data_IF_369999318681
#
_entry.id   IF_369999318681
#
_cell.length_a   1.000
_cell.length_b   1.000
_cell.length_c   1.000
_cell.angle_alpha   90.00
_cell.angle_beta   90.00
_cell.angle_gamma   90.00
#
_symmetry.space_group_name_H-M   'P 1'
#
loop_
_entity.id
_entity.type
_entity.pdbx_description
1 polymer ?
#
# COMPACT_ATOMS: atom_id res chain seq x y z
N UNK A 1 0.55 -7.69 -45.62
CA UNK A 1 0.49 -8.06 -44.22
C UNK A 1 -0.99 -7.78 -43.75
N UNK A 2 -1.96 -8.44 -43.90
CA UNK A 2 -3.35 -7.71 -43.35
C UNK A 2 -3.59 -8.16 -41.83
N UNK A 3 -3.84 -6.76 -41.22
CA UNK A 3 -3.89 -6.77 -39.66
C UNK A 3 -4.88 -6.70 -39.00
N UNK A 4 -5.48 -8.03 -38.33
CA UNK A 4 -6.40 -8.48 -37.91
C UNK A 4 -7.61 -7.65 -37.59
N UNK A 5 -8.66 -7.38 -37.46
CA UNK A 5 -9.57 -6.29 -37.35
C UNK A 5 -9.64 -5.91 -35.77
N UNK A 6 -9.35 -7.46 -35.16
CA UNK A 6 -9.38 -7.33 -33.68
C UNK A 6 -8.45 -6.48 -32.55
N UNK A 7 -7.67 -6.11 -33.87
CA UNK A 7 -6.33 -5.69 -33.29
C UNK A 7 -6.71 -4.06 -33.59
N UNK A 8 -7.69 -3.78 -34.16
CA UNK A 8 -8.09 -2.30 -35.16
C UNK A 8 -9.07 -2.09 -33.43
N UNK A 9 -9.75 -2.73 -33.59
CA UNK A 9 -11.12 -2.34 -32.23
C UNK A 9 -10.34 -2.34 -31.03
N UNK A 10 -9.19 -3.25 -30.12
CA UNK A 10 -8.70 -2.70 -28.88
C UNK A 10 -7.81 -1.68 -29.07
N UNK A 11 -7.23 -1.07 -30.17
CA UNK A 11 -5.96 0.14 -30.39
C UNK A 11 -7.59 1.45 -30.55
N UNK A 12 -8.56 1.50 -30.87
CA UNK A 12 -9.71 2.61 -30.91
C UNK A 12 -10.15 3.08 -30.02
N UNK A 13 -10.36 1.72 -28.79
CA UNK A 13 -10.84 1.58 -27.61
C UNK A 13 -10.16 2.21 -26.85
N UNK A 14 -8.78 1.79 -27.13
CA UNK A 14 -7.71 2.17 -26.09
C UNK A 14 -7.61 3.64 -26.19
N UNK A 15 -7.41 4.15 -27.48
CA UNK A 15 -7.41 5.82 -27.22
C UNK A 15 -8.52 6.86 -27.09
N UNK A 16 -9.90 6.17 -27.83
CA UNK A 16 -11.40 7.03 -26.72
C UNK A 16 -10.75 6.96 -25.40
N UNK A 17 -10.53 6.01 -24.76
CA UNK A 17 -10.62 6.18 -22.74
C UNK A 17 -9.38 7.14 -22.64
N UNK A 18 -8.59 7.39 -23.79
CA UNK A 18 -7.54 8.64 -22.93
C UNK A 18 -7.78 10.02 -23.12
N UNK A 19 -8.70 10.15 -23.90
CA UNK A 19 -9.08 11.72 -24.65
C UNK A 19 -10.31 12.46 -23.70
N UNK A 20 -10.97 11.58 -22.86
CA UNK A 20 -12.13 11.96 -22.10
C UNK A 20 -11.50 12.04 -20.77
N UNK A 21 -10.71 12.13 -19.98
CA UNK A 21 -9.90 12.45 -18.54
C UNK A 21 -9.93 13.59 -18.43
N UNK A 22 -9.35 14.53 -19.38
CA UNK A 22 -8.44 15.61 -19.35
C UNK A 22 -9.95 16.73 -18.80
N UNK A 23 -10.27 17.13 -17.85
CA UNK A 23 -10.95 18.05 -17.62
C UNK A 23 -9.82 19.28 -16.90
N UNK A 24 -9.31 20.27 -17.16
CA UNK A 24 -8.06 21.04 -16.68
C UNK A 24 -9.45 22.00 -15.97
N UNK A 25 -9.84 21.79 -14.53
CA UNK A 25 -10.64 22.64 -13.95
C UNK A 25 -9.14 23.58 -13.51
N UNK A 26 -9.04 24.94 -14.50
CA UNK A 26 -8.34 25.89 -14.03
C UNK A 26 -8.26 27.00 -15.26
N UNK A 27 -9.00 27.37 -15.75
CA UNK A 27 -8.95 28.71 -16.56
C UNK A 27 -9.75 29.52 -16.35
N UNK A 28 -10.33 30.58 -15.53
CA UNK A 28 -10.80 31.44 -15.46
C UNK A 28 -11.43 32.11 -17.02
N UNK A 29 -13.18 33.12 -16.69
CA UNK A 29 -13.40 33.37 -17.61
C UNK A 29 -14.82 33.90 -18.49
N UNK A 30 -15.91 33.54 -18.14
CA UNK A 30 -16.84 34.29 -18.94
C UNK A 30 -17.98 34.50 -17.40
N UNK A 31 -18.37 36.12 -18.01
CA UNK A 31 -18.97 36.64 -16.64
C UNK A 31 -20.62 36.38 -17.20
N UNK A 32 -21.31 36.58 -15.80
CA UNK A 32 -22.74 37.39 -16.08
C UNK A 32 -23.05 38.11 -14.62
N UNK A 33 -23.35 39.17 -14.75
CA UNK A 33 -23.52 40.01 -13.68
C UNK A 33 -24.03 39.68 -12.43
N UNK A 34 -23.57 40.02 -11.11
CA UNK A 34 -24.20 39.80 -9.46
C UNK A 34 -23.50 40.72 -8.80
N UNK A 35 -23.77 41.71 -8.26
CA UNK A 35 -23.22 42.33 -6.98
C UNK A 35 -22.18 42.01 -6.17
N UNK A 36 -20.88 43.03 -6.23
CA UNK A 36 -19.90 42.67 -4.96
C UNK A 36 -20.72 43.31 -3.61
N UNK A 37 -20.95 41.90 -2.99
CA UNK A 37 -20.78 42.72 -1.22
C UNK A 37 -19.10 42.40 -1.28
N UNK A 38 -18.52 43.16 -0.42
CA UNK A 38 -16.97 43.19 0.30
C UNK A 38 -17.08 41.83 1.07
N UNK A 39 -16.23 41.09 0.27
CA UNK A 39 -15.48 39.84 1.61
C UNK A 39 -14.81 40.15 2.19
N UNK A 40 -14.70 40.40 3.57
CA UNK A 40 -13.34 40.43 3.78
C UNK A 40 -12.73 39.18 3.82
N UNK A 41 -11.60 39.24 3.03
CA UNK A 41 -10.53 38.79 2.61
C UNK A 41 -10.03 38.13 3.92
N UNK A 42 -10.73 37.09 4.43
CA UNK A 42 -9.97 36.42 5.79
C UNK A 42 -8.38 35.83 5.62
N UNK A 43 -7.37 36.20 5.60
CA UNK A 43 -6.17 36.22 5.53
C UNK A 43 -6.19 34.23 5.25
N UNK A 44 -5.89 34.01 4.37
CA UNK A 44 -5.83 32.43 4.68
C UNK A 44 -4.52 32.07 5.50
N UNK A 45 -4.67 31.08 6.35
CA UNK A 45 -3.47 31.06 7.54
C UNK A 45 -2.31 30.27 6.13
N UNK A 46 -0.70 31.20 6.41
CA UNK A 46 0.39 30.55 5.26
C UNK A 46 0.09 29.18 5.58
N UNK A 47 0.64 28.28 5.52
CA UNK A 47 1.04 27.09 6.14
C UNK A 47 2.68 27.37 6.54
N UNK A 48 2.97 27.40 7.84
CA UNK A 48 4.43 27.42 8.42
C UNK A 48 5.23 25.77 8.26
N UNK A 49 6.21 25.94 8.18
CA UNK A 49 7.08 24.74 7.83
C UNK A 49 7.22 24.09 9.44
N UNK A 50 7.06 22.99 9.27
CA UNK A 50 6.78 21.90 10.21
C UNK A 50 8.20 21.71 10.81
N UNK A 51 8.38 22.06 12.14
CA UNK A 51 9.45 21.86 13.05
C UNK A 51 10.06 20.31 12.89
N UNK A 52 11.94 19.79 12.85
CA UNK A 52 12.36 18.77 12.79
C UNK A 52 11.88 17.75 13.97
N UNK A 53 11.34 18.41 14.60
CA UNK A 53 10.42 17.22 15.86
C UNK A 53 9.79 16.66 15.90
N UNK A 54 8.08 17.51 15.18
CA UNK A 54 6.75 17.62 14.28
C UNK A 54 6.94 16.40 13.49
N UNK A 55 8.39 16.73 12.58
CA UNK A 55 8.93 15.40 11.65
C UNK A 55 9.15 14.34 12.02
N UNK A 56 9.37 14.02 12.49
CA UNK A 56 10.23 12.72 13.53
C UNK A 56 8.67 12.19 14.18
N UNK A 57 7.90 13.35 15.14
CA UNK A 57 6.58 12.11 15.26
C UNK A 57 5.77 12.16 14.45
N UNK A 58 5.29 12.54 13.01
CA UNK A 58 4.46 11.88 11.80
C UNK A 58 5.37 11.54 10.99
N UNK A 59 6.89 10.76 11.04
CA UNK A 59 7.29 9.91 10.81
C UNK A 59 7.08 8.45 11.38
N UNK A 60 7.08 8.49 12.73
CA UNK A 60 6.90 7.27 13.68
C UNK A 60 5.23 6.74 13.23
N UNK A 61 4.71 7.93 13.60
CA UNK A 61 3.00 7.37 13.13
C UNK A 61 3.06 7.04 11.93
N UNK A 62 3.57 7.31 10.94
CA UNK A 62 3.20 7.08 9.56
C UNK A 62 3.88 5.44 9.65
N UNK A 63 5.03 5.45 10.03
CA UNK A 63 5.65 4.25 10.21
C UNK A 63 4.88 2.89 10.89
N UNK A 64 3.84 2.88 11.84
CA UNK A 64 3.33 2.55 12.98
C UNK A 64 2.23 2.15 12.04
N UNK A 65 1.52 3.01 10.96
CA UNK A 65 -0.30 2.84 10.71
C UNK A 65 0.26 2.21 9.30
N UNK A 66 1.53 2.61 8.42
CA UNK A 66 1.59 1.80 7.61
C UNK A 66 2.26 0.07 7.86
N UNK A 67 3.21 -0.22 8.61
CA UNK A 67 4.07 -1.37 9.33
C UNK A 67 2.59 -1.83 9.85
N UNK A 68 1.78 -1.71 10.65
CA UNK A 68 0.29 -2.41 11.44
C UNK A 68 -0.41 -3.04 10.60
N UNK A 69 -0.76 -1.79 9.24
CA UNK A 69 -1.20 -2.52 8.37
C UNK A 69 -0.94 -3.42 7.32
N UNK A 70 0.39 -3.23 6.99
CA UNK A 70 0.98 -4.66 6.81
C UNK A 70 1.48 -5.96 7.54
N UNK A 71 1.28 -5.71 8.62
CA UNK A 71 1.40 -6.98 9.28
C UNK A 71 -0.38 -7.83 9.65
N UNK A 72 -0.99 -6.94 9.56
CA UNK A 72 -2.64 -7.20 10.00
C UNK A 72 -2.84 -8.04 8.38
N UNK A 73 -2.44 -7.38 7.31
CA UNK A 73 -2.79 -7.81 5.95
C UNK A 73 -2.04 -8.93 6.27
N UNK A 74 -1.06 -8.99 6.19
CA UNK A 74 0.05 -10.60 6.23
C UNK A 74 -0.59 -11.63 7.00
N UNK A 75 -1.17 -11.25 8.55
CA UNK A 75 -1.50 -12.02 9.25
C UNK A 75 -3.04 -12.91 9.09
N UNK A 76 -3.78 -12.05 8.27
CA UNK A 76 -5.36 -12.14 7.92
C UNK A 76 -5.59 -13.19 6.41
N UNK A 77 -4.23 -12.55 5.84
CA UNK A 77 -4.93 -13.49 4.15
C UNK A 77 -4.17 -13.88 4.11
N UNK A 78 -2.48 -14.08 4.62
CA UNK A 78 -1.72 -15.25 4.63
C UNK A 78 -1.26 -16.15 5.48
N UNK A 79 -0.86 -15.57 6.67
CA UNK A 79 -0.50 -16.47 7.66
C UNK A 79 -1.78 -17.23 8.19
N UNK A 80 -3.05 -16.53 8.48
CA UNK A 80 -4.19 -17.87 8.70
C UNK A 80 -4.64 -18.28 7.81
N UNK A 81 -4.75 -18.32 6.26
CA UNK A 81 -5.30 -19.73 5.82
C UNK A 81 -4.03 -20.19 5.16
N UNK A 82 -2.68 -20.30 5.23
CA UNK A 82 -1.62 -20.51 5.34
C UNK A 82 -1.64 -22.05 6.93
N UNK A 83 -1.84 -21.32 7.86
CA UNK A 83 -2.07 -22.56 9.15
C UNK A 83 -3.22 -23.32 9.15
N UNK A 84 -4.52 -22.90 7.98
CA UNK A 84 -5.63 -23.30 7.99
C UNK A 84 -5.23 -24.70 6.84
N UNK A 85 -4.33 -24.52 6.25
CA UNK A 85 -3.63 -25.39 5.37
C UNK A 85 -4.98 -25.30 3.55
N UNK A 86 -4.96 -24.12 3.62
CA UNK A 86 -5.80 -23.20 2.34
C UNK A 86 -4.75 -23.24 1.08
N UNK A 87 -3.71 -22.96 1.33
CA UNK A 87 -3.17 -23.30 -0.02
C UNK A 87 -2.74 -24.72 -0.44
N UNK A 88 -2.87 -25.81 0.51
CA UNK A 88 -2.49 -26.85 0.16
C UNK A 88 -3.32 -27.33 -1.06
N UNK A 89 -2.48 -28.45 -2.52
CA UNK A 89 -3.05 -28.94 -3.09
C UNK A 89 -4.47 -29.67 -3.06
N UNK A 90 -5.65 -29.58 -3.14
CA UNK A 90 -7.01 -30.20 -3.30
C UNK A 90 -7.69 -29.30 -2.05
N UNK A 91 -7.14 -28.46 -1.66
CA UNK A 91 -7.92 -27.18 -0.49
C UNK A 91 -9.53 -26.51 -1.28
N UNK A 92 -10.22 -27.28 -0.59
CA UNK A 92 -11.79 -25.84 -0.70
C UNK A 92 -11.60 -24.71 -0.92
N UNK A 93 -11.90 -23.90 -2.18
CA UNK A 93 -11.30 -22.66 -2.42
C UNK A 93 -9.70 -21.81 -2.93
N UNK A 94 -8.97 -22.75 -2.72
CA UNK A 94 -7.57 -22.81 -2.95
C UNK A 94 -7.37 -21.81 -3.61
N UNK A 95 -8.44 -21.69 -4.97
CA UNK A 95 -7.72 -20.34 -6.19
C UNK A 95 -7.97 -19.15 -5.48
N UNK A 96 -9.26 -18.79 -4.86
CA UNK A 96 -9.44 -17.61 -4.29
C UNK A 96 -8.95 -17.35 -2.89
N UNK A 97 -8.50 -18.29 -2.46
CA UNK A 97 -7.19 -17.69 -1.05
C UNK A 97 -6.09 -17.80 -1.82
N UNK A 98 -5.69 -18.09 -3.04
CA UNK A 98 -4.30 -17.53 -3.48
C UNK A 98 -4.14 -16.20 -4.05
N UNK A 99 -5.67 -15.66 -4.86
CA UNK A 99 -6.03 -14.12 -5.19
C UNK A 99 -5.92 -13.05 -4.04
N UNK A 100 -6.55 -13.91 -2.68
CA UNK A 100 -6.94 -12.42 -1.37
C UNK A 100 -5.22 -13.04 -1.31
N UNK A 101 -4.71 -13.63 -1.27
CA UNK A 101 -3.39 -13.61 -0.76
C UNK A 101 -2.20 -12.96 -2.27
N UNK A 102 -2.22 -12.68 -3.05
CA UNK A 102 -1.78 -12.04 -3.73
C UNK A 102 -2.01 -10.52 -3.86
N UNK A 103 -3.22 -10.54 -3.38
CA UNK A 103 -3.60 -9.22 -3.31
C UNK A 103 -3.30 -8.38 -1.71
N UNK A 104 -2.96 -9.35 -0.76
CA UNK A 104 -2.32 -8.81 0.47
C UNK A 104 -0.71 -8.54 0.19
N UNK A 105 -0.53 -9.21 -0.45
CA UNK A 105 0.98 -9.42 -0.92
C UNK A 105 1.36 -7.92 -1.26
N UNK A 106 1.01 -8.12 -2.32
CA UNK A 106 0.75 -6.61 -2.92
C UNK A 106 0.55 -5.38 -2.15
N UNK A 107 -0.65 -5.32 -1.18
CA UNK A 107 -0.77 -4.53 -0.10
C UNK A 107 0.59 -4.57 0.79
N UNK A 108 0.82 -5.41 1.24
CA UNK A 108 1.60 -5.31 2.34
C UNK A 108 3.21 -4.75 1.34
N UNK A 109 3.48 -5.02 0.21
CA UNK A 109 4.57 -4.16 -0.40
C UNK A 109 4.14 -3.45 -0.48
N UNK A 110 3.68 -2.44 -0.64
CA UNK A 110 3.50 -1.05 -0.48
C UNK A 110 3.62 -0.23 0.96
N UNK A 111 2.76 -1.05 1.59
CA UNK A 111 2.77 -0.36 2.89
C UNK A 111 4.60 -0.55 3.82
N UNK A 112 5.37 -1.79 3.35
CA UNK A 112 6.78 -1.94 4.15
C UNK A 112 7.22 -0.66 2.94
N UNK A 113 6.99 -0.64 1.64
CA UNK A 113 8.13 0.80 0.98
C UNK A 113 7.42 2.26 1.55
N UNK A 114 6.35 2.41 2.07
CA UNK A 114 5.89 3.63 2.56
C UNK A 114 6.50 3.50 4.54
N UNK A 115 6.67 2.36 4.78
CA UNK A 115 7.28 2.46 6.16
C UNK A 115 8.84 2.37 5.94
N UNK A 116 9.50 1.99 5.18
CA UNK A 116 10.75 2.07 5.04
C UNK A 116 11.15 3.40 4.85
N UNK A 117 10.24 3.98 3.66
CA UNK A 117 10.23 5.68 3.72
C UNK A 117 9.97 6.33 4.64
N UNK A 118 9.20 6.20 5.48
CA UNK A 118 9.33 6.61 7.00
C UNK A 118 10.42 6.93 7.86
N UNK A 119 10.87 5.29 7.73
CA UNK A 119 12.38 4.99 9.16
C UNK A 119 13.46 5.78 8.49
N UNK A 120 13.55 5.91 6.93
CA UNK A 120 14.94 7.06 6.38
C UNK A 120 14.70 8.44 7.31
N UNK A 121 13.51 9.15 7.23
CA UNK A 121 13.48 10.11 7.72
C UNK A 121 13.46 10.07 8.75
N UNK A 122 13.80 9.52 9.86
CA UNK A 122 13.46 9.04 11.44
C UNK A 122 14.61 8.52 12.03
N UNK A 123 16.09 9.10 12.36
CA UNK A 123 17.22 8.24 13.07
C UNK A 123 16.85 7.60 14.28
N UNK A 124 16.03 7.23 14.37
CA UNK A 124 15.49 6.80 16.10
C UNK A 124 14.40 5.58 15.25
N UNK A 125 14.14 5.40 14.06
CA UNK A 125 13.67 4.52 13.21
C UNK A 125 14.44 3.60 12.16
N UNK A 126 16.17 3.62 12.39
CA UNK A 126 17.30 3.32 11.39
C UNK A 126 17.12 1.64 11.16
N UNK A 127 17.07 1.44 12.73
CA UNK A 127 17.45 0.04 13.03
C UNK A 127 15.84 -1.02 12.57
N UNK A 128 14.75 -0.56 11.89
CA UNK A 128 14.06 -0.85 11.34
C UNK A 128 14.36 -1.10 9.73
N UNK A 129 15.07 -0.19 9.58
CA UNK A 129 15.18 -0.57 7.94
C UNK A 129 15.97 -1.94 7.30
N UNK A 130 16.76 -3.02 7.93
CA UNK A 130 16.94 -4.05 7.82
C UNK A 130 16.04 -5.03 7.78
N UNK A 131 15.47 -5.19 8.86
CA UNK A 131 14.08 -5.85 8.92
C UNK A 131 13.10 -5.62 8.04
N UNK A 132 12.96 -4.23 7.56
CA UNK A 132 11.66 -4.21 6.71
C UNK A 132 12.47 -4.42 5.20
N UNK A 133 13.91 -4.10 5.06
CA UNK A 133 14.12 -4.49 3.74
C UNK A 133 14.24 -6.30 3.25
N UNK A 134 14.61 -6.69 4.59
CA UNK A 134 14.08 -8.01 4.34
C UNK A 134 13.13 -8.56 4.39
N UNK A 135 11.69 -8.05 4.86
CA UNK A 135 10.65 -8.41 4.89
C UNK A 135 9.83 -7.97 3.28
N UNK A 136 10.43 -7.19 2.57
CA UNK A 136 10.01 -6.56 1.29
C UNK A 136 10.71 -7.49 0.20
N UNK A 137 12.10 -8.18 0.66
CA UNK A 137 12.83 -9.35 -0.04
C UNK A 137 11.66 -10.23 -0.04
N UNK A 138 11.68 -10.69 0.73
CA UNK A 138 10.90 -11.99 1.45
C UNK A 138 9.69 -11.75 0.48
N UNK A 139 8.53 -11.41 0.12
CA UNK A 139 7.57 -10.82 -0.73
C UNK A 139 7.49 -11.06 -2.07
N UNK A 140 8.99 -11.04 -2.66
CA UNK A 140 9.08 -11.44 -3.94
C UNK A 140 8.89 -12.91 -4.52
N UNK A 141 9.60 -14.11 -2.94
CA UNK A 141 9.83 -15.78 -3.32
C UNK A 141 8.20 -16.16 -2.70
N UNK A 142 7.83 -15.71 -1.73
CA UNK A 142 6.13 -15.87 -1.32
C UNK A 142 5.65 -16.46 -1.93
N UNK A 143 4.93 -15.91 -3.57
CA UNK A 143 3.76 -16.21 -4.13
C UNK A 143 4.29 -17.58 -4.73
N UNK A 144 5.44 -17.64 -5.23
CA UNK A 144 5.89 -19.43 -5.42
C UNK A 144 5.85 -20.04 -4.76
N UNK A 145 6.48 -19.55 -3.42
CA UNK A 145 6.08 -20.88 -2.32
C UNK A 145 5.02 -20.78 -2.00
N UNK A 146 3.85 -20.52 -1.63
CA UNK A 146 2.40 -20.68 -1.26
C UNK A 146 1.97 -21.34 -2.30
N UNK A 147 2.12 -21.13 -3.73
CA UNK A 147 1.49 -21.57 -5.15
C UNK A 147 1.94 -23.56 -4.99
N UNK A 148 3.44 -23.83 -4.56
CA UNK A 148 3.93 -24.94 -3.97
C UNK A 148 2.93 -26.03 -2.69
N UNK A 149 2.88 -24.81 -2.16
CA UNK A 149 2.05 -24.99 -0.99
C UNK A 149 3.18 -25.11 0.09
N UNK A 150 4.26 -24.62 -0.28
CA UNK A 150 5.19 -24.63 0.96
C UNK A 150 5.05 -24.20 2.17
N UNK A 151 5.14 -25.12 3.29
CA UNK A 151 4.56 -24.78 4.83
C UNK A 151 5.10 -23.86 5.75
N UNK A 152 6.63 -23.43 5.10
CA UNK A 152 7.58 -22.71 5.89
C UNK A 152 7.34 -21.21 5.23
N UNK A 153 7.00 -20.98 4.64
CA UNK A 153 7.06 -19.90 3.38
C UNK A 153 6.38 -18.79 4.51
N UNK A 154 5.19 -18.51 4.47
CA UNK A 154 3.93 -17.74 5.32
C UNK A 154 4.49 -17.45 7.02
N UNK A 155 5.12 -19.06 7.24
CA UNK A 155 5.78 -18.61 9.24
C UNK A 155 7.19 -18.01 8.74
N UNK A 156 8.46 -18.16 8.00
CA UNK A 156 9.23 -17.45 8.08
C UNK A 156 8.80 -16.33 7.32
N UNK A 157 7.98 -15.65 6.86
CA UNK A 157 7.58 -14.47 6.19
C UNK A 157 7.25 -13.57 7.26
N UNK A 158 6.35 -14.44 8.02
CA UNK A 158 5.67 -13.47 9.68
C UNK A 158 6.55 -13.53 10.32
N UNK A 159 7.44 -14.43 10.70
CA UNK A 159 8.71 -13.96 11.60
C UNK A 159 9.18 -12.62 11.42
N UNK A 160 9.72 -12.70 9.91
CA UNK A 160 10.57 -11.38 9.24
C UNK A 160 9.67 -10.13 9.93
N UNK A 161 8.05 -9.98 9.73
CA UNK A 161 7.20 -9.27 9.81
C UNK A 161 7.03 -8.82 11.69
N UNK A 162 7.71 -9.90 12.63
CA UNK A 162 7.57 -9.89 13.55
C UNK A 162 8.61 -8.97 13.83
N UNK A 163 9.75 -9.51 13.07
CA UNK A 163 11.16 -8.72 13.55
C UNK A 163 11.00 -6.92 12.91
N UNK A 164 9.96 -6.69 11.84
CA UNK A 164 9.91 -5.53 11.79
C UNK A 164 9.18 -4.33 12.93
N UNK A 165 8.14 -5.36 13.76
CA UNK A 165 7.36 -4.96 14.41
C UNK A 165 8.33 -4.50 16.25
N UNK A 166 8.94 -5.68 16.47
CA UNK A 166 10.49 -5.47 17.29
C UNK A 166 11.07 -4.36 17.09
N UNK A 167 11.87 -4.33 15.80
CA UNK A 167 12.57 -2.78 15.56
C UNK A 167 11.45 -1.55 15.61
N UNK A 168 10.13 -2.08 15.52
CA UNK A 168 9.73 -0.64 15.86
C UNK A 168 9.66 -0.31 17.25
N UNK A 169 9.09 -1.08 17.89
CA UNK A 169 8.59 -1.27 19.40
C UNK A 169 10.42 -0.74 20.25
N UNK A 170 11.57 -1.10 19.96
CA UNK A 170 12.75 -0.63 20.61
C UNK A 170 12.75 0.86 19.72
N UNK A 171 12.44 1.45 18.74
CA UNK A 171 12.74 2.98 18.75
C UNK A 171 11.34 3.78 18.90
N UNK A 172 10.58 3.04 20.45
CA UNK A 172 9.13 3.89 20.36
C UNK A 172 8.41 3.75 19.58
N UNK A 173 8.03 3.22 18.52
CA UNK A 173 7.20 2.92 17.41
C UNK A 173 6.37 2.08 17.82
N UNK A 174 5.33 1.36 18.84
CA UNK A 174 4.90 0.23 18.99
C UNK A 174 3.36 -0.25 17.55
N UNK A 175 4.44 -1.16 16.91
CA UNK A 175 3.75 -1.77 15.64
C UNK A 175 2.70 -2.78 15.73
N UNK A 176 1.06 -2.21 15.98
CA UNK A 176 0.35 -3.66 16.42
C UNK A 176 -0.90 -4.06 14.59
N UNK A 177 -0.96 -5.09 15.00
CA UNK A 177 -1.75 -5.69 13.95
C UNK A 177 -2.94 -4.49 13.64
N UNK A 178 -2.76 -4.50 12.40
CA UNK A 178 -4.42 -4.04 11.69
C UNK A 178 -4.80 -4.39 10.80
N UNK A 179 -5.83 -4.83 10.53
CA UNK A 179 -6.24 -5.54 9.74
C UNK A 179 -6.85 -4.51 8.44
N UNK A 180 -6.43 -4.09 7.23
CA UNK A 180 -7.05 -3.52 6.19
C UNK A 180 -8.08 -3.66 5.30
N UNK A 181 -9.56 -3.38 5.39
CA UNK A 181 -10.55 -3.46 4.90
C UNK A 181 -10.70 -3.81 3.64
N UNK A 182 -11.41 -4.85 3.05
CA UNK A 182 -11.34 -5.58 1.84
C UNK A 182 -11.26 -4.18 0.56
N UNK A 183 -11.83 -3.01 0.73
CA UNK A 183 -11.62 -2.01 -0.10
C UNK A 183 -10.14 -1.19 -0.03
N UNK A 184 -9.66 -1.34 1.32
CA UNK A 184 -8.45 -0.73 1.44
C UNK A 184 -7.23 -1.79 1.21
N UNK A 185 -7.60 -3.25 0.86
CA UNK A 185 -6.83 -4.28 0.51
C UNK A 185 -6.88 -4.04 -1.30
N UNK A 186 -7.84 -3.90 -1.56
CA UNK A 186 -7.95 -3.77 -3.20
C UNK A 186 -7.20 -2.39 -3.77
N UNK A 187 -7.14 -1.36 -3.15
CA UNK A 187 -6.76 0.07 -3.66
C UNK A 187 -5.23 -0.16 -2.96
N UNK A 188 -4.99 -0.08 -1.93
CA UNK A 188 -3.31 -0.04 -1.55
C UNK A 188 -2.80 -1.55 -2.43
N UNK A 189 -3.56 -2.15 -3.15
CA UNK A 189 -2.70 -3.12 -4.03
C UNK A 189 -2.19 -2.44 -5.54
N UNK A 190 -3.34 -1.52 -5.50
CA UNK A 190 -3.06 -1.21 -7.01
C UNK A 190 -2.35 0.27 -7.21
N UNK A 191 -2.12 0.98 -5.72
CA UNK A 191 -1.49 2.65 -5.93
C UNK A 191 -0.13 2.26 -5.99
N UNK A 192 0.43 0.91 -6.58
CA UNK A 192 2.19 1.00 -6.55
C UNK A 192 2.37 0.91 -8.07
N UNK A 193 1.74 1.23 -9.15
CA UNK A 193 2.29 1.40 -10.46
C UNK A 193 2.22 2.66 -10.45
#
# INVERSE_FOLDING_TARGET
MPVPIRRLTVALTLCCALLAGSTPVWAAGQGDGRQTVPSVAVAAPTPSPSTPAERQKFAKTRFVANAGLAAGATYQWIVKPYKEGKFKKGAKHRRTTLVKAALAGAFTYNRLKAAERNAKGDPTLSKALAPLESAIAGLKDLPAKLRKGDGSAASSFNDTINKVKDAGKGAGAPVKDKVPTPSELRQGAKSGS
#
